data_IF_973887522446
#
_entry.id   IF_973887522446
#
_cell.length_a   1.000
_cell.length_b   1.000
_cell.length_c   1.000
_cell.angle_alpha   90.00
_cell.angle_beta   90.00
_cell.angle_gamma   90.00
#
_symmetry.space_group_name_H-M   'P 1'
#
loop_
_entity.id
_entity.type
_entity.pdbx_description
1 polymer ?
#
# COMPACT_ATOMS: atom_id res chain seq x y z
N UNK A 1 -11.62 4.79 -25.68
CA UNK A 1 -12.02 5.88 -25.17
C UNK A 1 -10.22 6.28 -24.37
N UNK A 2 -10.79 7.93 -24.54
CA UNK A 2 -8.67 8.90 -23.55
C UNK A 2 -9.30 8.58 -22.15
N UNK A 3 -8.42 8.43 -21.17
CA UNK A 3 -8.51 8.37 -19.65
C UNK A 3 -7.15 9.14 -19.36
N UNK A 4 -7.54 9.88 -18.63
CA UNK A 4 -6.48 10.65 -17.24
C UNK A 4 -6.80 9.83 -16.20
N UNK A 5 -5.36 9.74 -16.14
CA UNK A 5 -4.71 8.94 -14.84
C UNK A 5 -4.56 9.66 -13.63
N UNK A 6 -4.44 10.05 -12.58
CA UNK A 6 -4.28 11.23 -11.70
C UNK A 6 -3.55 10.37 -10.41
N UNK A 7 -1.93 10.75 -10.45
CA UNK A 7 -1.37 10.20 -9.16
C UNK A 7 -0.31 11.27 -8.58
N UNK A 8 -0.21 11.57 -7.54
CA UNK A 8 0.13 12.26 -6.55
C UNK A 8 1.89 11.92 -6.90
N UNK A 9 2.31 10.98 -6.50
CA UNK A 9 3.56 10.27 -6.57
C UNK A 9 3.58 9.31 -8.06
N UNK A 10 4.88 9.24 -8.40
CA UNK A 10 5.31 8.59 -10.01
C UNK A 10 6.59 8.00 -10.02
N UNK A 11 7.19 7.33 -10.51
CA UNK A 11 8.66 6.49 -10.51
C UNK A 11 9.20 7.95 -10.81
N UNK A 12 10.39 7.95 -10.11
CA UNK A 12 11.35 7.34 -9.74
C UNK A 12 10.68 7.30 -7.91
N UNK A 13 9.40 7.74 -7.39
CA UNK A 13 9.01 7.35 -6.27
C UNK A 13 8.96 6.36 -5.66
N UNK A 14 9.12 5.81 -4.20
CA UNK A 14 8.56 4.59 -3.93
C UNK A 14 7.10 4.35 -3.13
N UNK A 15 6.54 3.57 -2.93
CA UNK A 15 5.53 3.59 -3.00
C UNK A 15 4.20 2.93 -3.34
N UNK A 16 3.31 2.01 -2.66
CA UNK A 16 2.23 1.68 -3.67
C UNK A 16 1.59 2.47 -4.82
N UNK A 17 0.90 3.98 -5.13
CA UNK A 17 0.64 4.10 -5.85
C UNK A 17 1.61 4.65 -7.11
N UNK A 18 2.83 4.61 -6.58
CA UNK A 18 4.38 4.99 -7.56
C UNK A 18 4.26 3.85 -8.83
N UNK A 19 3.92 2.51 -8.05
CA UNK A 19 3.64 1.77 -8.89
C UNK A 19 2.45 0.99 -9.62
N UNK A 20 1.36 1.15 -8.86
CA UNK A 20 0.16 0.75 -9.44
C UNK A 20 -0.61 1.91 -10.06
N UNK A 21 0.08 3.17 -10.35
CA UNK A 21 -0.43 4.21 -11.44
C UNK A 21 0.09 4.00 -12.94
N UNK A 22 1.58 3.58 -12.89
CA UNK A 22 2.02 3.27 -14.24
C UNK A 22 1.67 2.48 -15.10
N UNK A 23 1.56 1.08 -14.14
CA UNK A 23 0.94 -0.93 -14.36
C UNK A 23 -0.69 -0.28 -14.58
N UNK A 24 -1.19 0.59 -14.20
CA UNK A 24 -2.69 0.56 -14.50
C UNK A 24 -2.96 1.50 -16.10
N UNK A 25 -1.97 2.61 -16.11
CA UNK A 25 -1.27 3.23 -17.64
C UNK A 25 -1.44 2.35 -18.65
N UNK A 26 -0.36 1.43 -18.36
CA UNK A 26 0.10 0.47 -19.27
C UNK A 26 -0.80 -0.76 -19.70
N UNK A 27 -2.00 -1.28 -18.45
CA UNK A 27 -3.11 -2.01 -19.30
C UNK A 27 -3.78 -1.40 -19.54
N UNK A 28 -4.30 -0.08 -19.00
CA UNK A 28 -5.15 0.97 -20.14
C UNK A 28 -4.85 1.02 -21.55
N UNK A 29 -3.66 0.88 -22.19
CA UNK A 29 -3.23 0.83 -22.98
C UNK A 29 -3.23 -0.47 -24.30
N UNK A 30 -2.39 -0.98 -23.33
CA UNK A 30 -3.08 -2.87 -23.78
C UNK A 30 -4.72 -3.30 -24.67
N UNK A 31 -5.70 -2.31 -23.06
CA UNK A 31 -7.03 -2.70 -23.52
C UNK A 31 -7.11 -1.70 -24.70
N UNK A 32 -6.67 -0.91 -25.38
CA UNK A 32 -6.77 0.03 -26.77
C UNK A 32 -7.16 1.16 -26.61
N UNK A 33 -6.76 1.64 -24.96
CA UNK A 33 -7.18 3.37 -24.78
C UNK A 33 -5.93 4.44 -24.50
N UNK A 34 -6.51 5.14 -24.80
CA UNK A 34 -5.84 6.03 -24.84
C UNK A 34 -5.57 6.75 -23.47
N UNK A 35 -4.10 6.92 -23.14
CA UNK A 35 -4.03 7.14 -21.83
C UNK A 35 -3.06 8.82 -21.80
N UNK A 36 -3.46 9.79 -20.68
CA UNK A 36 -3.00 10.74 -20.26
C UNK A 36 -2.50 10.89 -18.59
N UNK A 37 -1.46 11.58 -18.07
CA UNK A 37 -1.40 11.34 -16.47
C UNK A 37 -0.77 12.52 -15.83
N UNK A 38 -1.44 12.61 -15.06
CA UNK A 38 -1.46 14.44 -14.43
C UNK A 38 -0.63 13.37 -13.06
N UNK A 39 0.81 14.02 -12.89
CA UNK A 39 1.43 14.12 -11.45
C UNK A 39 1.81 14.94 -10.72
N UNK A 40 2.30 14.83 -9.65
CA UNK A 40 3.38 15.76 -8.84
C UNK A 40 4.75 14.92 -8.79
N UNK A 41 5.60 15.78 -8.98
CA UNK A 41 7.27 15.03 -9.15
C UNK A 41 8.72 16.43 -8.63
N UNK A 42 8.96 15.77 -7.77
CA UNK A 42 10.17 17.06 -7.39
C UNK A 42 11.20 17.49 -8.83
N UNK A 43 11.27 16.82 -9.86
CA UNK A 43 12.22 16.22 -10.63
C UNK A 43 11.68 15.50 -12.26
N UNK A 44 11.64 16.36 -13.21
CA UNK A 44 11.25 15.95 -14.50
C UNK A 44 10.92 14.68 -14.40
N UNK A 45 9.63 13.69 -15.01
CA UNK A 45 9.39 12.41 -14.73
C UNK A 45 10.21 11.54 -15.74
N UNK A 46 10.81 10.75 -16.00
CA UNK A 46 11.20 9.89 -17.10
C UNK A 46 9.88 9.81 -18.35
N UNK A 47 10.43 10.09 -19.51
CA UNK A 47 9.29 9.52 -20.78
C UNK A 47 8.69 8.84 -20.26
N UNK A 48 7.49 8.48 -21.24
CA UNK A 48 6.43 7.37 -21.34
C UNK A 48 5.65 7.09 -22.93
N UNK A 49 5.16 5.56 -23.23
CA UNK A 49 4.75 5.93 -24.57
C UNK A 49 3.41 6.97 -24.41
N UNK A 50 3.30 7.54 -23.14
CA UNK A 50 1.89 8.48 -23.18
C UNK A 50 2.24 9.39 -22.91
N UNK A 51 0.96 10.48 -23.04
CA UNK A 51 1.57 12.42 -22.52
C UNK A 51 1.43 12.51 -20.99
N UNK A 52 2.55 13.42 -20.34
CA UNK A 52 2.86 13.04 -19.13
C UNK A 52 2.60 14.04 -18.24
N UNK A 53 1.51 14.91 -17.90
CA UNK A 53 1.85 16.28 -17.64
C UNK A 53 2.40 16.31 -15.80
N UNK A 54 3.45 17.29 -15.57
CA UNK A 54 3.32 17.27 -14.07
C UNK A 54 3.31 19.23 -13.63
N UNK A 55 3.30 18.60 -11.82
CA UNK A 55 3.51 19.91 -11.36
C UNK A 55 4.60 19.89 -10.22
N UNK A 56 5.49 20.28 -10.44
CA UNK A 56 6.70 20.66 -9.03
C UNK A 56 6.30 20.90 -7.84
N UNK A 57 6.50 20.00 -7.00
CA UNK A 57 6.18 19.72 -5.51
C UNK A 57 7.13 20.62 -4.77
N UNK A 58 7.98 21.43 -5.06
CA UNK A 58 8.34 22.37 -4.60
C UNK A 58 7.91 24.11 -4.69
N UNK A 59 6.65 24.13 -5.59
CA UNK A 59 5.80 24.93 -5.52
C UNK A 59 5.35 25.43 -4.21
N UNK A 60 5.15 26.50 -3.76
CA UNK A 60 3.95 27.02 -2.68
C UNK A 60 2.82 26.62 -2.88
N UNK A 61 2.58 25.63 -1.34
CA UNK A 61 1.64 24.84 -1.89
C UNK A 61 -0.59 25.29 -2.67
N UNK A 62 -0.27 26.49 -2.15
CA UNK A 62 -1.43 27.17 -3.08
C UNK A 62 -1.97 27.00 -3.98
N UNK A 63 -0.43 27.79 -4.66
CA UNK A 63 -0.28 27.46 -5.91
C UNK A 63 -0.27 26.14 -6.55
N UNK A 64 0.93 25.53 -5.86
CA UNK A 64 0.95 24.18 -6.48
C UNK A 64 -0.74 23.50 -6.48
N UNK A 65 -1.50 23.53 -5.34
CA UNK A 65 -3.07 22.45 -5.96
C UNK A 65 -3.65 23.30 -6.62
N UNK A 66 -3.69 24.97 -7.07
CA UNK A 66 -4.53 25.61 -8.15
C UNK A 66 -3.94 24.71 -9.54
N UNK A 67 -2.19 24.59 -9.56
CA UNK A 67 -1.42 24.04 -10.82
C UNK A 67 -2.11 22.81 -10.92
N UNK A 68 -2.50 21.89 -10.05
CA UNK A 68 -2.59 20.46 -10.22
C UNK A 68 -4.44 20.30 -10.63
N UNK A 69 -5.18 21.31 -10.24
CA UNK A 69 -6.57 21.81 -10.52
C UNK A 69 -6.18 21.77 -12.61
N UNK A 70 -5.29 22.28 -12.61
CA UNK A 70 -5.84 23.25 -14.09
C UNK A 70 -5.19 22.42 -14.71
N UNK A 71 -4.06 21.41 -14.70
CA UNK A 71 -3.71 20.24 -15.05
C UNK A 71 -4.54 19.06 -15.28
N UNK A 72 -4.99 19.00 -14.44
CA UNK A 72 -6.65 18.00 -14.08
C UNK A 72 -7.71 18.37 -15.19
N UNK A 73 -7.69 19.94 -15.18
CA UNK A 73 -8.84 20.20 -16.02
C UNK A 73 -8.49 20.21 -17.31
N UNK A 74 -7.04 21.10 -18.08
CA UNK A 74 -6.92 20.63 -18.98
C UNK A 74 -6.84 19.12 -19.70
N UNK A 75 -6.28 18.28 -19.39
CA UNK A 75 -6.29 16.91 -19.24
C UNK A 75 -7.69 16.17 -19.85
N UNK A 76 -8.45 16.44 -19.00
CA UNK A 76 -10.13 15.93 -19.07
C UNK A 76 -10.51 16.52 -20.07
N UNK A 77 -10.58 18.36 -20.52
CA UNK A 77 -11.54 18.63 -21.64
C UNK A 77 -11.66 17.51 -22.64
N UNK A 78 -10.46 16.89 -23.21
CA UNK A 78 -10.86 15.93 -24.08
C UNK A 78 -10.47 14.52 -23.83
N UNK A 79 -11.01 14.17 -22.48
CA UNK A 79 -11.04 12.72 -22.15
C UNK A 79 -12.21 12.12 -22.14
N UNK A 80 -12.82 10.83 -21.56
CA UNK A 80 -13.94 10.60 -21.29
C UNK A 80 -14.59 10.09 -19.54
N UNK A 81 -12.54 9.71 -19.42
CA UNK A 81 -13.29 10.21 -17.96
C UNK A 81 -11.56 10.18 -17.19
N UNK A 82 -11.77 10.50 -15.56
CA UNK A 82 -10.93 10.61 -14.98
C UNK A 82 -10.58 9.49 -14.18
N UNK A 83 -9.52 8.85 -14.00
CA UNK A 83 -9.36 8.28 -12.69
C UNK A 83 -8.45 8.52 -12.21
N UNK A 84 -8.30 8.52 -10.82
CA UNK A 84 -7.71 9.07 -9.58
C UNK A 84 -6.97 7.80 -8.48
N UNK A 85 -5.78 8.41 -7.79
CA UNK A 85 -5.54 7.08 -6.66
C UNK A 85 -5.06 7.59 -5.79
N UNK A 86 -4.69 9.23 -5.74
CA UNK A 86 -4.12 10.33 -5.05
C UNK A 86 -4.55 11.46 -5.18
N UNK A 87 -4.38 12.72 -4.65
CA UNK A 87 -4.60 13.88 -4.85
C UNK A 87 -6.45 14.25 -5.25
N UNK A 88 -7.10 13.65 -4.39
CA UNK A 88 -8.47 13.15 -4.95
C UNK A 88 -9.67 14.71 -4.86
N UNK A 89 -9.12 15.25 -4.11
CA UNK A 89 -9.85 16.07 -4.22
C UNK A 89 -9.62 17.37 -5.54
N UNK A 90 -8.22 17.32 -5.77
CA UNK A 90 -7.86 18.29 -6.86
C UNK A 90 -8.04 17.44 -8.22
N UNK A 91 -8.38 16.16 -8.41
CA UNK A 91 -8.65 15.38 -9.30
C UNK A 91 -10.48 15.52 -9.60
N UNK A 92 -11.01 15.94 -8.40
CA UNK A 92 -12.56 15.67 -8.14
C UNK A 92 -12.94 17.08 -9.03
N UNK A 93 -12.22 18.45 -8.14
CA UNK A 93 -12.23 19.54 -8.76
C UNK A 93 -11.98 19.67 -10.38
N UNK A 94 -10.90 19.08 -10.70
CA UNK A 94 -10.76 19.57 -12.16
C UNK A 94 -11.39 18.71 -13.38
N UNK A 95 -12.04 17.46 -12.71
CA UNK A 95 -12.93 16.53 -13.35
C UNK A 95 -14.23 17.02 -13.42
N UNK A 96 -14.61 17.87 -12.53
CA UNK A 96 -16.01 18.56 -12.33
C UNK A 96 -15.93 19.79 -13.42
N UNK A 97 -14.89 20.96 -13.25
CA UNK A 97 -14.73 21.41 -14.47
C UNK A 97 -14.76 21.32 -15.87
N UNK A 98 -14.11 20.39 -15.92
CA UNK A 98 -14.02 19.71 -17.37
C UNK A 98 -15.43 18.75 -17.72
N UNK A 99 -16.43 18.31 -16.31
CA UNK A 99 -17.82 17.72 -16.63
C UNK A 99 -17.48 16.47 -17.36
N UNK A 100 -16.52 15.67 -16.65
CA UNK A 100 -15.57 14.28 -16.77
C UNK A 100 -16.52 13.75 -15.57
N UNK A 101 -16.80 12.31 -15.27
CA UNK A 101 -16.53 11.43 -14.81
C UNK A 101 -15.61 10.92 -14.37
N UNK A 102 -15.73 11.12 -12.52
CA UNK A 102 -14.53 10.46 -12.08
C UNK A 102 -14.61 9.23 -11.42
N UNK A 103 -13.59 8.27 -11.43
CA UNK A 103 -13.43 6.63 -11.04
C UNK A 103 -12.09 7.09 -9.95
N UNK A 104 -12.26 6.80 -8.56
CA UNK A 104 -11.42 7.08 -7.34
C UNK A 104 -11.24 5.62 -6.90
N UNK A 105 -9.91 5.30 -6.51
CA UNK A 105 -9.04 4.57 -5.98
C UNK A 105 -8.82 5.32 -4.39
N UNK A 106 -9.85 4.69 -3.61
CA UNK A 106 -9.62 5.28 -2.05
C UNK A 106 -8.32 4.31 -1.60
N UNK A 107 -7.77 4.51 -0.81
CA UNK A 107 -6.67 3.55 -0.57
C UNK A 107 -6.29 4.41 1.06
N UNK A 108 -6.66 5.36 1.51
CA UNK A 108 -7.01 5.73 2.65
C UNK A 108 -7.74 6.47 3.40
N UNK A 109 -8.03 6.92 4.34
CA UNK A 109 -8.83 8.35 4.29
C UNK A 109 -7.63 9.07 5.00
N UNK A 110 -7.35 10.19 4.01
CA UNK A 110 -6.48 11.38 4.19
C UNK A 110 -6.82 12.22 5.18
N UNK A 111 -7.95 12.28 5.52
CA UNK A 111 -8.04 13.25 6.86
C UNK A 111 -7.67 12.63 8.16
N UNK A 112 -7.42 11.65 8.59
CA UNK A 112 -6.36 10.49 9.18
C UNK A 112 -5.44 11.18 9.51
N UNK A 113 -4.87 10.24 8.06
CA UNK A 113 -3.34 10.72 7.38
C UNK A 113 -2.46 11.57 8.34
N UNK A 114 -3.33 12.83 7.54
CA UNK A 114 -2.56 14.09 7.71
C UNK A 114 -2.75 14.55 9.24
N UNK A 115 -4.08 14.21 10.14
CA UNK A 115 -3.44 14.51 11.82
C UNK A 115 -2.89 13.82 12.32
N UNK A 116 -2.36 12.39 11.63
CA UNK A 116 -1.58 11.21 12.55
C UNK A 116 0.10 11.66 12.12
N UNK A 117 0.17 12.37 10.73
CA UNK A 117 1.44 12.27 10.21
C UNK A 117 2.30 13.96 10.88
N UNK A 118 0.99 14.75 11.26
CA UNK A 118 1.05 15.87 12.44
C UNK A 118 1.13 15.68 13.51
N UNK A 119 1.27 14.69 14.35
CA UNK A 119 1.05 14.03 15.16
C UNK A 119 0.22 14.76 16.38
N UNK A 120 -1.11 15.60 15.51
CA UNK A 120 -2.20 15.74 16.45
C UNK A 120 -3.58 14.88 16.61
N UNK A 121 -3.13 13.43 16.62
CA UNK A 121 -4.04 12.46 16.68
C UNK A 121 -2.63 11.15 16.77
N UNK A 122 -2.84 10.30 18.05
CA UNK A 122 -2.73 9.43 18.04
C UNK A 122 -3.37 7.81 17.95
N UNK A 123 -5.10 8.10 18.00
CA UNK A 123 -5.32 6.99 18.04
C UNK A 123 -5.57 6.18 16.82
N UNK A 124 -6.95 5.23 16.95
CA UNK A 124 -7.04 4.22 15.49
C UNK A 124 -7.88 4.75 14.95
N UNK A 125 -7.76 4.21 13.37
CA UNK A 125 -8.77 5.12 12.70
C UNK A 125 -10.03 4.92 12.60
N UNK A 126 -10.65 4.04 13.75
CA UNK A 126 -11.93 4.08 14.08
C UNK A 126 -12.06 5.08 15.08
N UNK A 127 -11.37 5.05 16.18
CA UNK A 127 -11.26 6.13 16.89
C UNK A 127 -11.44 7.51 16.44
N UNK A 128 -10.20 7.93 15.34
CA UNK A 128 -11.03 8.65 14.46
C UNK A 128 -12.08 8.94 13.96
N UNK A 129 -12.84 7.97 13.33
CA UNK A 129 -14.60 8.01 13.18
C UNK A 129 -15.20 8.51 13.96
N UNK A 130 -15.06 7.68 14.94
CA UNK A 130 -15.99 8.13 16.13
C UNK A 130 -15.93 9.58 16.65
N UNK A 131 -14.87 10.21 16.99
CA UNK A 131 -14.60 11.87 17.49
C UNK A 131 -15.11 12.68 16.08
N UNK A 132 -15.95 13.31 17.23
CA UNK A 132 -16.30 14.79 16.33
C UNK A 132 -15.27 15.23 15.75
N UNK A 133 -14.05 15.41 16.45
CA UNK A 133 -13.01 16.40 15.84
C UNK A 133 -12.93 18.18 15.93
N UNK A 134 -12.13 18.83 16.04
CA UNK A 134 -12.21 20.38 15.80
C UNK A 134 -12.22 20.52 14.18
N UNK A 135 -12.51 21.91 14.02
CA UNK A 135 -13.08 23.31 12.78
C UNK A 135 -12.29 22.13 11.86
N UNK A 136 -10.86 22.27 11.93
CA UNK A 136 -9.93 21.85 10.96
C UNK A 136 -10.40 20.59 10.35
N UNK A 137 -10.47 19.50 11.48
CA UNK A 137 -10.61 18.00 11.09
C UNK A 137 -12.48 17.78 10.28
N UNK A 138 -13.53 18.33 10.86
CA UNK A 138 -14.41 18.96 10.25
C UNK A 138 -14.18 19.47 8.82
N UNK A 139 -13.47 20.54 8.88
CA UNK A 139 -13.07 20.75 7.07
C UNK A 139 -12.63 19.62 5.89
N UNK A 140 -11.45 19.02 6.92
CA UNK A 140 -10.48 17.67 5.82
C UNK A 140 -11.84 16.71 5.38
N UNK A 141 -12.38 16.34 6.29
CA UNK A 141 -13.57 15.69 6.39
C UNK A 141 -14.82 15.80 5.77
N UNK A 142 -15.19 16.70 5.54
CA UNK A 142 -16.28 17.37 4.37
C UNK A 142 -15.68 17.39 2.86
N UNK A 143 -14.70 18.50 2.76
CA UNK A 143 -14.54 18.54 1.55
C UNK A 143 -13.65 17.32 0.90
N UNK A 144 -13.02 15.94 1.91
CA UNK A 144 -13.14 14.42 1.38
C UNK A 144 -14.08 13.73 0.89
N UNK A 145 -15.63 13.87 1.71
CA UNK A 145 -16.64 13.38 1.14
C UNK A 145 -17.04 14.35 0.32
N UNK A 146 -17.42 15.26 0.01
CA UNK A 146 -17.31 15.99 -1.06
C UNK A 146 -16.80 15.69 -2.83
N UNK A 147 -15.77 15.62 -2.53
CA UNK A 147 -14.96 15.17 -3.58
C UNK A 147 -15.43 13.72 -3.68
N UNK A 148 -15.73 12.77 -2.45
CA UNK A 148 -15.56 11.31 -3.01
C UNK A 148 -17.05 10.98 -3.75
N UNK A 149 -18.18 11.56 -2.77
CA UNK A 149 -19.71 12.09 -3.32
C UNK A 149 -19.75 12.46 -4.75
N UNK A 150 -19.02 12.99 -5.74
CA UNK A 150 -18.46 13.37 -7.33
C UNK A 150 -18.46 12.63 -7.96
N UNK A 151 -17.66 11.33 -7.32
CA UNK A 151 -17.29 10.13 -8.14
C UNK A 151 -18.11 9.23 -8.49
N UNK A 152 -17.92 8.81 -9.72
CA UNK A 152 -18.99 8.14 -10.46
C UNK A 152 -18.84 6.22 -9.81
N UNK A 153 -17.55 6.12 -9.63
CA UNK A 153 -17.29 5.13 -8.75
C UNK A 153 -15.96 5.44 -7.77
N UNK A 154 -16.41 4.45 -6.69
CA UNK A 154 -15.55 4.07 -5.54
C UNK A 154 -14.98 3.08 -5.43
N UNK A 155 -13.53 3.10 -5.76
CA UNK A 155 -12.39 1.61 -5.40
C UNK A 155 -12.07 1.57 -4.36
N UNK A 156 -11.94 0.50 -3.44
CA UNK A 156 -11.07 0.25 -2.43
C UNK A 156 -10.99 -1.03 -2.07
N UNK A 157 -10.05 -1.02 -0.97
CA UNK A 157 -8.89 -2.25 -1.76
C UNK A 157 -9.53 -3.25 -0.36
N UNK A 158 -10.67 -2.96 0.22
CA UNK A 158 -10.75 -3.98 1.45
C UNK A 158 -12.43 -3.64 1.96
N UNK A 159 -12.83 -4.52 2.33
CA UNK A 159 -14.06 -4.61 2.60
C UNK A 159 -14.06 -3.75 4.29
N UNK A 160 -13.23 -3.97 4.74
CA UNK A 160 -12.79 -2.99 6.13
C UNK A 160 -12.77 -1.44 5.48
N UNK A 161 -12.01 -1.25 4.54
CA UNK A 161 -11.75 0.12 4.27
C UNK A 161 -13.15 0.73 3.68
N UNK A 162 -14.14 -0.25 3.42
CA UNK A 162 -15.68 0.06 2.33
C UNK A 162 -16.46 0.14 3.54
N UNK A 163 -16.50 -0.55 4.74
CA UNK A 163 -17.12 -0.34 5.81
C UNK A 163 -17.06 1.08 6.45
N UNK A 164 -15.84 1.39 6.47
CA UNK A 164 -15.53 2.96 7.00
C UNK A 164 -16.29 4.28 6.19
N UNK A 165 -15.89 3.36 4.70
CA UNK A 165 -16.35 4.99 3.50
C UNK A 165 -18.01 5.27 2.98
N UNK A 166 -18.55 3.40 3.57
CA UNK A 166 -20.14 4.03 3.67
C UNK A 166 -20.73 4.79 4.60
N UNK A 167 -19.49 4.91 6.46
CA UNK A 167 -20.16 5.72 7.39
C UNK A 167 -19.62 7.18 7.02
N UNK A 168 -18.87 7.80 5.62
CA UNK A 168 -18.97 8.63 5.49
C UNK A 168 -20.31 9.09 4.17
N UNK A 169 -21.05 8.13 4.49
CA UNK A 169 -22.96 8.49 3.70
C UNK A 169 -21.87 8.46 2.09
N UNK A 170 -21.20 7.69 1.51
CA UNK A 170 -21.08 7.39 -0.20
C UNK A 170 -21.66 6.35 -0.26
N UNK A 171 -22.52 6.25 -1.69
CA UNK A 171 -23.47 5.17 -2.01
C UNK A 171 -22.87 4.12 -2.18
N UNK A 172 -23.83 2.95 -1.69
CA UNK A 172 -22.98 1.32 -1.59
C UNK A 172 -22.77 1.31 -2.82
N UNK A 173 -23.84 1.65 -4.24
CA UNK A 173 -23.93 0.87 -5.07
C UNK A 173 -22.93 1.56 -6.03
N UNK A 174 -21.88 2.32 -5.45
CA UNK A 174 -20.80 3.39 -6.18
C UNK A 174 -19.36 2.78 -5.42
N UNK A 175 -19.73 2.38 -4.32
CA UNK A 175 -18.76 2.07 -3.79
C UNK A 175 -18.17 0.39 -3.61
N UNK A 176 -16.93 -0.23 -4.62
CA UNK A 176 -17.00 -1.10 -4.48
C UNK A 176 -15.58 -1.82 -4.09
N UNK A 177 -15.39 -2.84 -3.64
CA UNK A 177 -14.35 -3.48 -3.04
C UNK A 177 -12.88 -3.98 -4.33
N UNK A 178 -12.16 -3.53 -4.75
CA UNK A 178 -11.20 -4.13 -5.41
C UNK A 178 -9.62 -4.08 -4.57
N UNK A 179 -9.20 -5.14 -4.47
CA UNK A 179 -7.85 -5.33 -3.67
C UNK A 179 -6.83 -4.70 -4.18
N UNK A 180 -5.85 -4.34 -3.80
CA UNK A 180 -4.70 -4.15 -4.06
C UNK A 180 -3.92 -5.56 -4.98
N UNK A 181 -3.18 -5.20 -6.07
CA UNK A 181 -2.45 -6.55 -6.61
C UNK A 181 -1.61 -7.23 -5.95
N UNK A 182 -1.41 -8.26 -6.36
CA UNK A 182 -0.51 -9.62 -6.06
C UNK A 182 0.66 -9.50 -7.15
N UNK A 183 1.94 -9.02 -7.08
CA UNK A 183 2.65 -9.54 -7.80
C UNK A 183 2.85 -10.60 -8.79
N UNK A 184 3.25 -10.15 -9.98
CA UNK A 184 3.42 -11.46 -10.61
C UNK A 184 5.18 -11.79 -10.35
N UNK A 185 5.78 -13.26 -9.88
CA UNK A 185 6.95 -13.24 -8.96
C UNK A 185 7.71 -13.75 -10.09
N UNK A 186 8.86 -12.96 -10.40
CA UNK A 186 9.81 -14.14 -11.42
C UNK A 186 10.16 -15.49 -11.01
N UNK A 187 10.73 -16.40 -11.84
CA UNK A 187 10.89 -17.88 -11.35
C UNK A 187 12.32 -17.68 -10.65
N UNK A 188 13.29 -16.22 -10.92
CA UNK A 188 14.59 -16.50 -10.31
C UNK A 188 14.60 -15.05 -9.63
N UNK A 189 15.54 -14.61 -8.59
CA UNK A 189 16.15 -16.10 -8.13
C UNK A 189 15.05 -17.32 -7.26
N UNK A 190 15.48 -18.08 -7.27
CA UNK A 190 15.21 -19.17 -6.39
C UNK A 190 15.21 -19.10 -4.63
N UNK A 191 14.92 -19.77 -4.28
CA UNK A 191 15.00 -19.35 -2.60
C UNK A 191 16.46 -19.42 -2.30
N UNK A 192 17.09 -20.60 -2.59
CA UNK A 192 18.51 -20.89 -2.64
C UNK A 192 19.60 -19.75 -2.85
N UNK A 193 19.36 -18.89 -4.33
CA UNK A 193 20.00 -18.39 -4.84
C UNK A 193 19.85 -17.48 -4.07
N UNK A 194 18.06 -16.38 -3.87
CA UNK A 194 17.77 -15.72 -3.13
C UNK A 194 18.89 -15.22 -1.24
N UNK A 195 18.67 -16.52 -0.74
CA UNK A 195 18.97 -16.81 0.46
C UNK A 195 20.79 -16.57 0.65
N UNK A 196 21.43 -17.02 -1.00
CA UNK A 196 22.81 -16.96 -0.53
C UNK A 196 23.47 -15.42 -1.05
N UNK A 197 22.52 -14.36 -2.01
CA UNK A 197 22.79 -13.57 -2.36
C UNK A 197 22.36 -12.10 -0.84
N UNK A 198 21.96 -12.75 -0.20
CA UNK A 198 21.63 -12.09 1.18
C UNK A 198 22.41 -12.41 2.13
N UNK A 199 23.31 -13.77 2.16
CA UNK A 199 24.04 -14.10 3.07
C UNK A 199 23.08 -14.63 4.48
N UNK A 200 22.11 -15.05 4.23
CA UNK A 200 21.13 -15.66 5.87
C UNK A 200 21.83 -17.08 5.31
N UNK A 201 22.14 -17.12 6.72
CA UNK A 201 22.01 -18.35 7.45
C UNK A 201 20.89 -18.94 8.60
N UNK A 202 20.80 -19.74 8.77
CA UNK A 202 19.66 -20.17 9.70
C UNK A 202 17.90 -19.63 9.36
N UNK A 203 17.22 -19.27 10.35
CA UNK A 203 16.02 -18.59 10.49
C UNK A 203 16.00 -17.50 10.41
N UNK A 204 15.29 -17.05 9.37
CA UNK A 204 15.30 -15.49 9.12
C UNK A 204 13.56 -14.76 8.80
N UNK A 205 13.34 -13.64 9.75
CA UNK A 205 12.81 -12.97 9.13
C UNK A 205 12.78 -12.05 8.30
N UNK A 206 11.96 -11.28 7.40
CA UNK A 206 11.76 -10.34 6.68
C UNK A 206 10.59 -9.13 6.50
N UNK A 207 11.08 -7.55 7.07
CA UNK A 207 10.53 -6.81 6.58
C UNK A 207 10.52 -6.07 5.49
N UNK A 208 9.22 -5.00 5.01
CA UNK A 208 9.89 -4.33 3.64
C UNK A 208 8.70 -3.34 4.15
N UNK A 209 9.49 -2.05 3.86
CA UNK A 209 8.10 -0.67 3.46
C UNK A 209 9.14 0.67 4.10
N UNK A 210 8.25 1.32 4.37
CA UNK A 210 8.66 2.53 4.80
C UNK A 210 8.99 2.65 6.47
N UNK A 211 10.11 3.02 6.91
CA UNK A 211 10.28 3.03 8.70
C UNK A 211 9.60 4.25 9.39
N UNK A 212 8.38 3.81 9.39
CA UNK A 212 7.44 4.85 10.41
C UNK A 212 6.71 4.20 11.15
N UNK A 213 5.97 5.02 12.16
CA UNK A 213 5.29 4.42 13.33
C UNK A 213 4.33 3.75 12.65
N UNK A 214 3.61 3.77 11.58
CA UNK A 214 2.61 3.23 11.07
C UNK A 214 2.97 1.48 11.34
N UNK A 215 4.52 1.57 10.97
CA UNK A 215 4.82 -0.01 10.93
C UNK A 215 5.30 -0.86 12.41
N UNK A 216 5.41 -0.13 13.25
CA UNK A 216 5.67 -0.05 14.52
C UNK A 216 6.46 -1.27 14.39
N UNK A 217 7.59 -1.08 13.83
CA UNK A 217 9.02 -1.82 14.18
C UNK A 217 9.93 -2.25 15.48
N UNK A 218 9.40 -1.23 16.09
CA UNK A 218 9.71 -0.85 17.86
C UNK A 218 9.35 -2.41 18.50
N UNK A 219 7.85 -2.80 17.77
CA UNK A 219 7.53 -3.98 18.30
C UNK A 219 7.85 -5.34 17.83
N UNK A 220 8.60 -5.78 16.59
CA UNK A 220 9.13 -6.49 15.74
C UNK A 220 10.45 -6.55 16.56
N UNK A 221 11.52 -5.44 16.79
CA UNK A 221 12.40 -5.55 17.40
C UNK A 221 12.24 -6.17 18.91
N UNK A 222 11.39 -5.75 19.81
CA UNK A 222 11.09 -6.57 21.25
C UNK A 222 10.62 -7.78 21.28
N UNK A 223 9.89 -8.16 19.73
CA UNK A 223 9.47 -9.54 20.01
C UNK A 223 10.62 -10.31 19.68
N UNK A 224 11.54 -10.08 18.40
CA UNK A 224 12.78 -10.67 18.15
C UNK A 224 13.81 -10.58 19.21
N UNK A 225 13.67 -9.76 20.67
CA UNK A 225 14.60 -9.95 21.27
C UNK A 225 14.40 -11.40 22.55
N UNK A 226 13.03 -11.64 22.32
CA UNK A 226 12.60 -12.56 23.04
C UNK A 226 12.75 -14.32 22.23
N UNK A 227 13.16 -14.20 20.99
CA UNK A 227 13.41 -15.42 20.62
C UNK A 227 15.03 -15.07 19.78
N UNK A 228 15.80 -15.96 20.85
CA UNK A 228 16.93 -16.33 20.16
C UNK A 228 17.04 -16.94 18.91
N UNK A 229 18.45 -16.28 18.23
CA UNK A 229 19.10 -17.58 16.82
C UNK A 229 18.32 -17.18 15.29
N UNK A 230 17.45 -15.83 15.77
CA UNK A 230 16.59 -15.60 14.41
C UNK A 230 16.91 -14.29 13.76
N UNK A 231 17.41 -14.21 13.14
CA UNK A 231 17.99 -13.00 11.84
C UNK A 231 16.58 -12.31 11.93
N UNK A 232 16.92 -11.00 11.28
CA UNK A 232 15.91 -9.83 11.06
C UNK A 232 16.59 -9.18 10.13
N UNK A 233 15.81 -9.20 9.02
CA UNK A 233 16.10 -8.19 7.64
C UNK A 233 14.78 -7.41 7.44
N UNK A 234 15.47 -6.11 7.27
CA UNK A 234 14.67 -4.95 7.27
C UNK A 234 14.75 -4.07 5.64
N UNK A 235 14.17 -3.83 4.36
CA UNK A 235 14.08 -3.34 3.72
C UNK A 235 13.43 -2.54 3.54
N UNK A 236 13.97 -1.00 3.51
CA UNK A 236 13.17 -0.05 3.63
C UNK A 236 14.27 1.39 4.61
N UNK A 237 13.40 2.74 4.45
CA UNK A 237 14.35 3.65 4.88
C UNK A 237 12.71 4.27 5.22
N UNK A 238 13.44 5.46 6.47
CA UNK A 238 12.53 6.58 6.61
C UNK A 238 12.95 7.05 7.87
N UNK A 239 12.09 7.82 8.55
CA UNK A 239 12.31 8.61 10.01
C UNK A 239 12.34 8.28 10.84
N UNK A 240 12.14 7.06 11.06
CA UNK A 240 12.21 5.97 12.11
C UNK A 240 13.83 5.42 12.24
N UNK A 241 14.29 5.06 11.15
CA UNK A 241 15.74 4.15 10.67
C UNK A 241 16.46 4.63 12.29
N UNK A 242 17.28 5.59 12.17
CA UNK A 242 18.35 5.99 13.61
C UNK A 242 17.59 5.16 15.00
N UNK A 243 15.99 5.74 15.27
CA UNK A 243 15.47 5.66 16.46
C UNK A 243 15.65 3.32 16.54
N UNK A 244 15.01 3.10 15.48
CA UNK A 244 15.08 1.59 15.28
C UNK A 244 16.68 0.86 15.48
N UNK A 245 17.69 1.62 15.41
CA UNK A 245 19.10 1.35 14.96
C UNK A 245 19.46 1.10 16.63
N UNK A 246 19.37 2.35 17.49
CA UNK A 246 19.13 2.43 19.15
C UNK A 246 18.56 1.32 19.66
N UNK A 247 17.36 1.12 19.18
CA UNK A 247 16.57 0.53 19.78
C UNK A 247 16.67 -1.05 19.38
N UNK A 248 16.98 -1.60 18.41
CA UNK A 248 18.05 -3.10 18.33
C UNK A 248 19.48 -2.95 19.67
N UNK A 249 20.41 -2.25 19.51
CA UNK A 249 21.29 -1.85 20.45
C UNK A 249 20.89 -2.34 21.97
N UNK A 250 20.07 -1.28 22.38
CA UNK A 250 19.10 -1.37 23.88
C UNK A 250 18.55 -2.65 24.12
N UNK A 251 17.90 -3.29 23.20
CA UNK A 251 17.79 -4.98 23.13
C UNK A 251 18.49 -6.00 22.88
N UNK A 252 19.72 -5.41 22.53
CA UNK A 252 20.80 -6.58 22.79
C UNK A 252 20.69 -7.34 21.70
N UNK A 253 20.23 -6.90 20.42
CA UNK A 253 19.79 -7.68 18.98
C UNK A 253 20.27 -7.18 18.04
N UNK A 254 21.27 -5.96 17.94
CA UNK A 254 22.08 -5.15 17.03
C UNK A 254 22.78 -6.70 16.02
N UNK A 255 23.48 -7.21 16.99
CA UNK A 255 23.95 -8.64 15.56
C UNK A 255 23.20 -9.22 14.62
N UNK A 256 21.96 -9.44 15.07
CA UNK A 256 20.99 -10.31 14.38
C UNK A 256 20.26 -9.73 13.67
N UNK A 257 19.96 -8.01 13.29
CA UNK A 257 18.93 -7.05 12.92
C UNK A 257 19.85 -6.15 11.81
N UNK A 258 19.67 -6.55 10.46
CA UNK A 258 20.21 -6.04 9.18
C UNK A 258 19.41 -5.21 8.50
N UNK A 259 19.72 -3.60 8.59
CA UNK A 259 19.02 -2.58 7.70
C UNK A 259 19.40 -2.60 6.09
N UNK A 260 18.98 -3.13 5.48
CA UNK A 260 19.66 -2.65 3.95
C UNK A 260 19.37 -1.67 3.20
N UNK A 261 18.45 -0.85 4.25
CA UNK A 261 18.55 0.54 3.31
C UNK A 261 16.68 0.28 2.00
N UNK A 262 16.72 1.30 1.70
CA UNK A 262 15.73 1.29 0.46
C UNK A 262 16.15 0.35 -0.76
N UNK A 263 14.80 0.08 -1.27
CA UNK A 263 15.14 -0.85 -2.35
C UNK A 263 13.63 -1.17 -2.95
N UNK A 264 14.30 -1.22 -4.57
CA UNK A 264 13.29 -1.82 -5.08
C UNK A 264 12.33 -2.56 -5.15
N UNK A 265 10.60 -2.91 -5.98
CA UNK A 265 9.75 -4.00 -6.20
C UNK A 265 10.70 -5.21 -6.38
N UNK A 266 11.47 -5.21 -7.19
CA UNK A 266 12.34 -6.71 -7.10
C UNK A 266 13.10 -6.91 -5.81
N UNK A 267 14.13 -6.09 -4.87
CA UNK A 267 14.66 -6.59 -4.14
C UNK A 267 13.69 -6.91 -3.06
N UNK A 268 12.73 -6.35 -2.87
CA UNK A 268 11.28 -6.74 -1.79
C UNK A 268 11.35 -8.44 -2.32
N UNK A 269 10.89 -8.68 -3.53
CA UNK A 269 10.42 -10.29 -3.64
C UNK A 269 11.52 -11.23 -3.61
N UNK A 270 13.05 -10.49 -4.08
CA UNK A 270 14.05 -11.30 -3.20
C UNK A 270 14.03 -11.53 -1.75
N UNK A 271 13.94 -10.14 -0.80
CA UNK A 271 14.14 -10.53 0.22
C UNK A 271 12.70 -11.62 1.07
N UNK A 272 11.32 -11.69 0.39
CA UNK A 272 10.82 -12.07 1.05
C UNK A 272 10.77 -13.44 0.81
N UNK A 273 11.60 -13.88 -0.98
CA UNK A 273 11.63 -15.58 -0.92
C UNK A 273 12.93 -16.04 -0.41
N UNK A 274 13.75 -15.15 0.01
CA UNK A 274 15.04 -15.55 1.20
C UNK A 274 14.12 -15.68 2.52
N UNK A 275 13.44 -15.16 3.11
CA UNK A 275 12.95 -15.35 4.55
C UNK A 275 12.30 -16.45 4.74
N UNK A 276 12.39 -17.33 5.96
CA UNK A 276 11.14 -17.97 6.52
C UNK A 276 10.30 -17.60 6.77
N UNK A 277 9.50 -16.21 7.09
CA UNK A 277 8.94 -15.62 7.13
C UNK A 277 8.38 -13.92 6.82
N UNK A 278 7.97 -14.07 6.35
CA UNK A 278 7.51 -12.12 6.48
C UNK A 278 6.98 -11.57 7.61
N UNK A 279 7.12 -10.15 8.08
CA UNK A 279 6.55 -9.89 9.49
C UNK A 279 6.04 -8.65 9.49
N UNK A 280 4.67 -8.55 9.73
CA UNK A 280 4.18 -7.16 9.57
C UNK A 280 3.56 -6.63 10.69
N UNK A 281 4.15 -6.26 11.88
CA UNK A 281 3.81 -5.64 12.99
C UNK A 281 2.85 -4.25 13.03
N UNK A 282 2.41 -3.82 11.72
CA UNK A 282 1.73 -2.50 11.97
C UNK A 282 0.61 -2.11 12.87
N UNK A 283 0.55 -0.81 13.02
CA UNK A 283 -0.19 -0.70 14.26
C UNK A 283 -1.19 -0.01 13.26
N UNK A 284 -1.64 0.11 11.94
CA UNK A 284 -2.67 0.34 11.13
C UNK A 284 -2.29 0.51 9.84
N UNK A 285 -3.54 -0.53 9.16
CA UNK A 285 -3.44 -0.68 7.40
C UNK A 285 -4.73 -0.51 6.71
N UNK A 286 -4.70 -0.65 5.49
CA UNK A 286 -5.58 -0.80 4.96
C UNK A 286 -5.67 -2.32 4.11
N UNK A 287 -4.68 -2.51 3.14
CA UNK A 287 -4.11 -3.67 2.59
C UNK A 287 -3.16 -3.52 2.01
N UNK A 288 -2.18 -3.77 3.07
CA UNK A 288 -0.90 -3.52 2.32
C UNK A 288 -0.56 -4.25 1.68
N UNK A 289 0.86 -3.28 0.09
CA UNK A 289 0.91 -4.66 -0.89
C UNK A 289 2.19 -4.98 -0.55
N UNK A 290 2.87 -5.31 0.70
CA UNK A 290 4.11 -6.05 1.60
C UNK A 290 3.50 -6.68 1.54
N UNK A 291 2.19 -7.34 2.36
CA UNK A 291 1.75 -8.14 1.97
C UNK A 291 1.49 -9.54 1.13
N UNK A 292 0.98 -8.62 0.30
CA UNK A 292 0.76 -9.60 -1.36
C UNK A 292 1.73 -9.97 -1.65
N UNK A 293 2.78 -9.01 -1.40
CA UNK A 293 4.59 -9.22 -2.39
C UNK A 293 4.93 -10.95 -1.16
N UNK A 294 4.76 -10.38 -0.44
CA UNK A 294 5.20 -11.34 0.78
C UNK A 294 4.81 -13.28 0.02
N UNK A 295 3.38 -12.72 0.60
CA UNK A 295 1.89 -13.87 0.04
C UNK A 295 2.45 -14.94 -1.54
N UNK A 296 2.53 -13.63 -2.53
CA UNK A 296 2.74 -14.36 -3.50
C UNK A 296 3.87 -14.83 -3.84
N UNK A 297 5.57 -13.79 -2.91
CA UNK A 297 6.67 -14.99 -3.30
C UNK A 297 6.32 -16.74 -2.36
N UNK A 298 5.57 -16.75 -1.72
CA UNK A 298 5.47 -17.86 -1.38
C UNK A 298 6.11 -17.88 0.28
N UNK A 299 6.19 -16.73 0.42
CA UNK A 299 6.12 -16.77 2.00
C UNK A 299 5.07 -16.27 2.85
N UNK A 300 4.94 -17.28 3.75
CA UNK A 300 4.11 -17.26 5.07
C UNK A 300 4.45 -16.24 5.74
N UNK A 301 3.18 -15.55 6.55
CA UNK A 301 3.22 -13.53 7.04
C UNK A 301 2.96 -14.22 8.44
N UNK A 302 3.76 -13.22 8.98
CA UNK A 302 3.18 -13.32 10.72
C UNK A 302 2.69 -11.38 10.80
N UNK A 303 1.80 -11.32 10.87
CA UNK A 303 0.65 -10.06 10.64
C UNK A 303 0.18 -9.64 11.89
N UNK A 304 -0.20 -8.24 12.14
CA UNK A 304 -1.45 -8.30 13.48
C UNK A 304 -3.09 -8.08 12.25
N UNK A 305 -3.37 -8.27 13.27
CA UNK A 305 -4.65 -8.53 12.87
C UNK A 305 -5.58 -6.89 12.66
N UNK A 306 -5.13 -6.02 12.01
CA UNK A 306 -5.37 -4.52 11.56
C UNK A 306 -6.41 -4.61 10.23
N UNK A 307 -7.36 -3.96 9.84
CA UNK A 307 -7.33 -3.05 8.84
C UNK A 307 -8.04 -4.11 7.33
N UNK A 308 -7.63 -4.20 6.48
CA UNK A 308 -8.08 -5.57 5.36
C UNK A 308 -7.04 -7.00 5.67
N UNK A 309 -5.55 -6.55 6.89
CA UNK A 309 -5.21 -7.77 6.64
C UNK A 309 -6.05 -9.33 6.82
N UNK A 310 -6.73 -9.31 7.77
CA UNK A 310 -7.46 -10.34 8.21
C UNK A 310 -8.63 -11.09 6.74
N UNK A 311 -8.87 -10.11 5.70
CA UNK A 311 -9.49 -10.55 4.36
C UNK A 311 -8.34 -11.52 3.90
N UNK A 312 -7.13 -11.61 4.05
CA UNK A 312 -6.13 -12.12 2.96
C UNK A 312 -5.22 -13.04 3.62
N UNK A 313 -5.06 -12.74 5.05
CA UNK A 313 -4.58 -13.58 5.72
C UNK A 313 -5.52 -14.27 6.60
N UNK A 314 -5.30 -15.98 6.13
CA UNK A 314 -6.15 -16.45 7.26
C UNK A 314 -4.77 -17.33 8.45
N UNK A 315 -5.68 -17.23 9.44
CA UNK A 315 -4.91 -17.69 10.80
C UNK A 315 -4.64 -18.98 10.59
N UNK A 316 -3.64 -19.52 10.74
CA UNK A 316 -2.97 -21.49 10.74
C UNK A 316 -3.06 -21.54 9.63
N UNK A 317 -3.53 -21.05 7.86
CA UNK A 317 -3.67 -21.77 6.60
C UNK A 317 -2.10 -20.83 5.78
N UNK A 318 -2.69 -19.51 5.62
CA UNK A 318 -0.97 -19.02 4.74
C UNK A 318 -0.84 -17.94 5.44
N UNK A 319 -0.74 -17.75 7.15
CA UNK A 319 -0.03 -16.82 7.98
C UNK A 319 -0.72 -17.15 9.29
N UNK A 320 0.32 -16.16 10.31
CA UNK A 320 -0.54 -16.37 11.56
C UNK A 320 -0.77 -14.75 11.92
N UNK A 321 -1.90 -14.47 12.51
CA UNK A 321 -2.59 -13.23 12.60
C UNK A 321 -2.12 -13.33 14.38
N UNK A 322 -1.77 -12.43 14.65
CA UNK A 322 -1.85 -11.53 16.25
C UNK A 322 -2.39 -10.23 16.71
N UNK A 323 -2.51 -9.83 17.57
CA UNK A 323 -3.21 -8.38 18.34
C UNK A 323 -2.16 -7.63 18.08
N UNK A 324 -2.65 -6.23 17.36
CA UNK A 324 -1.79 -4.98 17.45
C UNK A 324 -1.13 -4.74 18.97
N UNK A 325 -0.01 -4.23 18.63
CA UNK A 325 0.75 -4.09 19.89
C UNK A 325 0.88 -5.19 20.99
N UNK A 326 0.67 -6.35 20.75
CA UNK A 326 0.88 -7.20 21.19
C UNK A 326 2.07 -8.17 20.85
N UNK A 327 3.77 -7.78 21.94
CA UNK A 327 4.68 -8.08 21.45
C UNK A 327 4.78 -9.85 22.02
N UNK A 328 4.01 -10.28 23.09
CA UNK A 328 4.06 -11.52 23.48
C UNK A 328 3.67 -12.44 22.52
N UNK A 329 2.20 -12.23 22.03
CA UNK A 329 1.98 -12.72 20.63
C UNK A 329 2.78 -12.87 19.25
N UNK A 330 3.42 -11.77 18.93
CA UNK A 330 4.28 -11.65 18.08
C UNK A 330 5.66 -12.69 18.05
N UNK A 331 6.24 -12.69 19.13
CA UNK A 331 6.99 -13.64 19.76
C UNK A 331 6.58 -14.97 20.09
N UNK A 332 5.70 -15.16 20.46
CA UNK A 332 4.85 -16.80 20.79
C UNK A 332 5.06 -16.84 18.73
N UNK A 333 4.25 -16.08 18.02
CA UNK A 333 4.52 -16.76 16.91
C UNK A 333 5.38 -16.91 15.89
N UNK A 334 6.52 -16.42 16.02
CA UNK A 334 7.71 -16.36 15.48
C UNK A 334 8.59 -17.35 16.26
N UNK A 335 8.41 -17.70 17.63
CA UNK A 335 8.64 -19.12 18.22
C UNK A 335 8.41 -20.67 17.71
N UNK A 336 7.10 -19.95 17.45
CA UNK A 336 6.43 -21.09 16.84
C UNK A 336 6.58 -21.84 15.63
N UNK A 337 6.82 -21.08 14.74
CA UNK A 337 7.48 -21.00 13.09
C UNK A 337 9.39 -21.05 13.33
N UNK A 338 9.60 -20.87 14.14
CA UNK A 338 10.91 -21.46 14.59
C UNK A 338 10.99 -22.90 14.55
N UNK A 339 10.32 -23.51 15.63
CA UNK A 339 10.04 -25.09 15.97
C UNK A 339 9.78 -26.27 15.27
N UNK A 340 8.18 -25.11 14.58
CA UNK A 340 7.43 -26.36 13.83
C UNK A 340 7.71 -25.91 12.48
N UNK A 341 8.80 -26.65 11.94
CA UNK A 341 8.76 -27.12 10.89
C UNK A 341 7.58 -27.47 9.67
N UNK A 342 6.80 -28.27 10.16
CA UNK A 342 5.65 -28.75 9.42
C UNK A 342 4.61 -27.75 9.44
N UNK A 343 4.24 -26.92 10.36
CA UNK A 343 3.28 -25.93 10.38
C UNK A 343 4.38 -24.69 9.22
N UNK A 344 4.91 -24.13 9.31
CA UNK A 344 6.37 -23.21 8.64
C UNK A 344 5.69 -23.84 7.13
N UNK A 345 6.07 -25.30 6.63
CA UNK A 345 6.04 -25.51 5.26
C UNK A 345 4.58 -25.60 4.92
N UNK A 346 3.39 -25.91 5.40
CA UNK A 346 2.12 -25.83 5.21
C UNK A 346 1.88 -24.39 4.96
N UNK A 347 2.31 -23.41 5.69
CA UNK A 347 2.42 -22.12 5.57
C UNK A 347 2.34 -21.68 4.43
N UNK A 348 3.68 -21.70 3.94
CA UNK A 348 4.87 -21.45 2.85
C UNK A 348 3.61 -21.85 1.30
N UNK A 349 3.49 -23.30 1.66
CA UNK A 349 2.82 -23.99 0.11
C UNK A 349 1.58 -23.35 0.13
N UNK A 350 0.67 -22.54 1.34
CA UNK A 350 -0.93 -22.24 0.93
C UNK A 350 -0.53 -20.87 0.72
N UNK A 351 0.56 -19.91 1.00
CA UNK A 351 1.07 -18.64 0.39
C UNK A 351 0.42 -17.98 -0.88
N UNK A 352 1.24 -18.31 -1.57
CA UNK A 352 1.33 -17.91 -3.13
C UNK A 352 -0.38 -18.35 -3.58
N UNK A 353 -0.71 -19.71 -3.66
CA UNK A 353 -2.07 -19.95 -3.81
C UNK A 353 -3.15 -19.12 -3.50
N UNK A 354 -3.00 -18.67 -1.77
CA UNK A 354 -3.85 -17.90 -1.15
C UNK A 354 -4.11 -16.17 -2.42
N UNK A 355 -3.20 -16.09 -2.63
CA UNK A 355 -3.37 -14.31 -3.21
C UNK A 355 -3.52 -14.66 -5.19
N UNK A 356 -3.82 -15.90 -5.88
CA UNK A 356 -3.84 -15.80 -6.68
C UNK A 356 -4.90 -15.13 -7.62
N UNK A 357 -6.08 -15.04 -6.82
CA UNK A 357 -7.48 -14.00 -7.40
C UNK A 357 -7.24 -12.56 -7.38
N UNK A 358 -6.16 -12.09 -6.58
CA UNK A 358 -5.45 -10.81 -6.38
C UNK A 358 -4.20 -10.87 -7.61
N UNK A 359 -4.23 -11.74 -8.48
CA UNK A 359 -2.84 -11.48 -9.46
C UNK A 359 -2.86 -9.97 -9.98
N UNK A 360 -1.71 -9.46 -10.49
CA UNK A 360 -1.98 -8.25 -10.97
C UNK A 360 -2.24 -7.79 -12.43
N UNK A 361 -2.58 -8.64 -13.29
CA UNK A 361 -3.15 -8.54 -14.59
C UNK A 361 -4.81 -8.80 -14.28
N UNK A 362 -5.42 -9.82 -13.44
CA UNK A 362 -6.43 -10.01 -13.26
C UNK A 362 -7.45 -8.77 -12.23
N UNK A 363 -6.72 -8.16 -11.73
CA UNK A 363 -6.73 -6.97 -10.66
C UNK A 363 -7.36 -5.44 -11.57
N UNK A 364 -6.13 -5.52 -12.49
CA UNK A 364 -6.19 -4.46 -13.26
C UNK A 364 -6.72 -4.69 -14.34
N UNK A 365 -7.66 -5.75 -15.22
CA UNK A 365 -8.51 -5.90 -15.78
C UNK A 365 -9.89 -5.67 -14.93
N UNK A 366 -9.99 -5.44 -13.74
CA UNK A 366 -11.20 -5.33 -12.97
C UNK A 366 -11.04 -3.80 -12.57
N UNK A 367 -10.06 -3.12 -12.64
CA UNK A 367 -10.50 -1.70 -12.28
C UNK A 367 -10.36 -0.77 -13.82
N UNK A 368 -9.68 -1.69 -15.03
CA UNK A 368 -10.01 -0.47 -16.00
C UNK A 368 -11.81 -1.18 -16.46
N UNK A 369 -12.10 -2.14 -16.00
CA UNK A 369 -13.90 -2.37 -16.48
C UNK A 369 -14.50 -1.57 -15.49
N UNK A 370 -14.05 -1.43 -14.34
CA UNK A 370 -14.48 -0.07 -13.53
C UNK A 370 -14.37 1.39 -14.05
N UNK A 371 -13.54 1.46 -14.79
CA UNK A 371 -13.15 2.84 -15.35
C UNK A 371 -13.80 2.99 -16.25
N UNK A 372 -13.48 2.23 -17.52
CA UNK A 372 -14.68 2.20 -18.83
C UNK A 372 -15.90 1.49 -18.84
N UNK A 373 -16.48 1.81 -17.74
CA UNK A 373 -18.17 0.98 -17.35
C UNK A 373 -18.40 -0.40 -18.15
N UNK A 374 -19.67 -1.00 -18.06
CA UNK A 374 -20.49 -1.81 -18.87
C UNK A 374 -20.53 -1.48 -19.73
N UNK A 375 -19.82 -1.02 -20.60
CA UNK A 375 -20.56 -1.39 -22.11
C UNK A 375 -19.75 -2.58 -23.06
N UNK A 376 -20.88 -3.69 -22.90
CA UNK A 376 -20.51 -4.73 -23.61
C UNK A 376 -19.78 -4.22 -24.99
N UNK A 377 -19.37 -4.77 -25.95
CA UNK A 377 -18.60 -4.76 -26.98
C UNK A 377 -19.71 -4.55 -28.03
#
# INVERSE_FOLDING_TARGET
MKIVVVSGIWPPDVGGPASHAPALAEALLEAGHTVEVVTTADRTPAPRPYPLRWVARGRPAPLRHLAVVREVRSAARGADRVYATTMVRRAALGAALARRPLVVKLVADEAYERERRAGRFAGTLEQFQAERGGLRVRLLRATRTAALRRASRVLVPSAYLRAIALGWSLDPARTTVVANPAPEVPVHPTRDEARAALGIEGFALGVAGRLTEQKALEDTLAALARVPRVALLILGDGLERAALERRAAQLDVSDRVRFLGAGTRDDVIVLFRAVDAALLTSAWENLPHTLLEALAAGTPVIATAVGGIPEVVRDGENGLLVPPRDVAAAASAIDRLVRDEVLRASLAAAAAPSVEELAEPRILRRIVQAIVGDREP
#
